data_IF_353224123692
#
_entry.id   IF_353224123692
#
_cell.length_a   1.000
_cell.length_b   1.000
_cell.length_c   1.000
_cell.angle_alpha   90.00
_cell.angle_beta   90.00
_cell.angle_gamma   90.00
#
_symmetry.space_group_name_H-M   'P 1'
#
loop_
_entity.id
_entity.type
_entity.pdbx_description
1 polymer ?
#
# COMPACT_ATOMS: atom_id res chain seq x y z
N UNK A 1 -27.58 8.46 -13.64
CA UNK A 1 -26.68 8.78 -12.18
C UNK A 1 -25.40 8.08 -12.48
N UNK A 2 -24.48 8.53 -12.56
CA UNK A 2 -23.16 6.84 -13.04
C UNK A 2 -22.52 7.26 -11.59
N UNK A 3 -22.60 6.36 -10.52
CA UNK A 3 -21.73 6.57 -9.62
C UNK A 3 -20.39 5.98 -10.25
N UNK A 4 -19.37 7.08 -9.95
CA UNK A 4 -17.85 6.84 -9.81
C UNK A 4 -17.49 5.84 -9.28
N UNK A 5 -17.32 4.41 -10.02
CA UNK A 5 -17.31 2.99 -9.78
C UNK A 5 -16.12 3.47 -8.56
N UNK A 6 -15.82 3.86 -7.59
CA UNK A 6 -14.69 3.61 -6.50
C UNK A 6 -14.21 2.19 -6.19
N UNK A 7 -12.67 1.64 -7.07
CA UNK A 7 -12.54 0.50 -6.84
C UNK A 7 -11.62 0.53 -5.34
N UNK A 8 -12.35 -0.36 -3.81
CA UNK A 8 -11.74 -0.25 -2.69
C UNK A 8 -11.21 -1.74 -2.45
N UNK A 9 -10.09 -1.63 -1.97
CA UNK A 9 -9.94 -3.01 -1.16
C UNK A 9 -8.84 -3.03 -0.09
N UNK A 10 -9.21 -3.97 1.04
CA UNK A 10 -8.43 -3.67 2.36
C UNK A 10 -7.76 -4.99 3.13
N UNK A 11 -6.78 -5.11 3.98
CA UNK A 11 -6.31 -6.34 4.32
C UNK A 11 -5.61 -5.48 6.15
N UNK A 12 -6.29 -5.95 7.24
CA UNK A 12 -5.89 -6.15 8.26
C UNK A 12 -4.64 -6.87 8.58
N UNK A 13 -3.72 -6.76 9.26
CA UNK A 13 -2.34 -6.85 9.65
C UNK A 13 -2.62 -7.97 10.17
N UNK A 14 -1.69 -9.04 10.44
CA UNK A 14 -2.14 -10.57 11.03
C UNK A 14 -1.95 -10.17 13.04
N UNK A 15 -1.42 -8.88 13.11
CA UNK A 15 -1.76 -9.01 15.00
C UNK A 15 -2.66 -7.80 14.92
N UNK A 16 -3.77 -7.71 14.11
CA UNK A 16 -4.65 -6.97 13.81
C UNK A 16 -4.52 -5.67 14.59
N UNK A 17 -3.17 -5.01 14.50
CA UNK A 17 -2.85 -3.90 15.15
C UNK A 17 -3.02 -2.51 13.86
N UNK A 18 -3.03 -2.77 12.65
CA UNK A 18 -2.64 -1.90 11.16
C UNK A 18 -3.95 -2.56 10.40
N UNK A 19 -4.62 -1.76 9.45
CA UNK A 19 -4.88 -2.00 8.29
C UNK A 19 -4.45 -1.47 7.49
N UNK A 20 -3.99 -1.78 6.16
CA UNK A 20 -3.92 -0.74 4.55
C UNK A 20 -5.05 -1.28 3.60
N UNK A 21 -5.94 0.22 3.36
CA UNK A 21 -6.72 0.19 2.39
C UNK A 21 -6.32 0.81 1.20
N UNK A 22 -6.87 0.02 -0.11
CA UNK A 22 -6.35 0.66 -1.43
C UNK A 22 -7.52 1.49 -2.00
N UNK A 23 -7.72 2.35 -2.36
CA UNK A 23 -8.17 3.29 -3.46
C UNK A 23 -8.44 3.67 -4.63
N UNK A 24 -9.48 3.39 -5.49
CA UNK A 24 -8.65 3.71 -7.16
C UNK A 24 -10.09 4.76 -7.52
N UNK A 25 -10.11 6.30 -7.65
CA UNK A 25 -10.97 6.68 -8.29
C UNK A 25 -11.33 6.97 -9.34
N UNK A 26 -10.75 6.18 -10.41
CA UNK A 26 -10.88 5.81 -11.88
C UNK A 26 -9.94 6.71 -12.19
N UNK A 27 -9.24 7.75 -11.59
CA UNK A 27 -7.86 7.96 -11.98
C UNK A 27 -6.74 8.33 -11.30
N UNK A 28 -6.96 8.07 -9.80
CA UNK A 28 -5.32 7.80 -9.12
C UNK A 28 -5.83 6.82 -8.02
N UNK A 29 -4.64 5.96 -7.89
CA UNK A 29 -4.65 4.88 -6.72
C UNK A 29 -3.95 5.31 -5.75
N UNK A 30 -4.22 5.50 -4.57
CA UNK A 30 -3.67 5.31 -2.98
C UNK A 30 -3.66 4.13 -2.35
N UNK A 31 -2.54 3.57 -1.70
CA UNK A 31 -2.72 3.02 -0.17
C UNK A 31 -2.41 3.53 0.59
N UNK A 32 -3.87 3.48 2.03
CA UNK A 32 -4.21 4.52 2.98
C UNK A 32 -3.42 3.25 3.94
N UNK A 33 -2.54 3.87 4.96
CA UNK A 33 -1.88 3.42 5.98
C UNK A 33 -2.47 3.58 7.58
N UNK A 34 -3.44 2.76 8.50
CA UNK A 34 -4.17 2.96 9.30
C UNK A 34 -4.18 2.34 10.07
N UNK A 35 -3.52 2.84 11.87
CA UNK A 35 -3.57 2.20 13.13
C UNK A 35 -4.97 1.82 13.58
N UNK A 36 -5.42 0.87 14.57
CA UNK A 36 -6.69 0.04 14.69
C UNK A 36 -6.46 0.25 16.49
N UNK A 37 -7.23 0.62 16.79
CA UNK A 37 -7.38 0.68 17.93
C UNK A 37 -8.15 -0.32 18.91
N UNK A 38 -7.90 -0.07 20.06
CA UNK A 38 -7.75 -1.31 21.05
C UNK A 38 -9.51 -2.52 20.66
N UNK A 39 -10.64 -1.62 20.19
CA UNK A 39 -11.63 -2.76 19.61
C UNK A 39 -11.41 -2.79 18.07
N UNK A 40 -10.86 -2.20 17.19
CA UNK A 40 -10.16 -2.85 15.99
C UNK A 40 -10.68 -1.63 15.14
N UNK A 41 -11.23 -0.66 15.20
CA UNK A 41 -11.35 0.20 14.83
C UNK A 41 -10.42 1.25 14.44
N UNK A 42 -10.43 1.86 12.55
CA UNK A 42 -9.64 2.94 12.51
C UNK A 42 -9.38 4.01 13.41
N UNK A 43 -8.34 4.62 13.64
CA UNK A 43 -7.79 5.30 14.52
C UNK A 43 -8.04 6.91 13.58
N UNK A 44 -7.56 6.85 12.17
CA UNK A 44 -7.36 7.34 11.17
C UNK A 44 -6.73 6.89 10.16
N UNK A 45 -6.31 7.84 8.92
CA UNK A 45 -5.00 7.67 8.42
C UNK A 45 -3.52 8.37 8.93
N UNK A 46 -2.91 7.30 9.12
CA UNK A 46 -1.33 7.78 9.61
C UNK A 46 -0.92 8.21 8.16
N UNK A 47 -0.56 7.14 7.04
CA UNK A 47 0.33 7.71 6.15
C UNK A 47 -0.53 7.24 5.10
N UNK A 48 -0.29 7.55 3.53
CA UNK A 48 -0.32 7.16 2.38
C UNK A 48 0.36 7.30 1.40
N UNK A 49 0.49 5.67 0.89
CA UNK A 49 1.11 5.81 -0.46
C UNK A 49 0.52 6.04 -1.85
N UNK A 50 1.08 7.49 -2.64
CA UNK A 50 0.63 7.47 -4.05
C UNK A 50 0.98 6.23 -4.53
N UNK A 51 0.26 5.85 -5.57
CA UNK A 51 0.71 4.79 -6.51
C UNK A 51 1.22 5.06 -7.48
N UNK A 52 -0.66 5.51 -8.21
CA UNK A 52 0.17 6.24 -9.49
C UNK A 52 -1.29 7.07 -10.25
N UNK A 53 -1.18 7.93 -10.70
CA UNK A 53 -1.93 8.82 -11.95
C UNK A 53 -2.54 7.43 -13.22
N UNK A 54 -3.44 6.92 -13.49
CA UNK A 54 -4.32 6.83 -14.40
C UNK A 54 -3.33 5.13 -14.84
N UNK A 55 -3.24 4.35 -14.99
CA UNK A 55 -2.96 3.14 -15.24
C UNK A 55 -3.86 2.77 -16.51
N UNK A 56 -3.53 1.99 -17.31
CA UNK A 56 -3.85 0.85 -18.54
C UNK A 56 -3.02 -0.56 -18.39
N UNK A 57 -3.97 -1.32 -18.62
CA UNK A 57 -5.64 -1.37 -18.11
C UNK A 57 -5.68 -0.72 -16.92
N UNK A 58 -7.23 -0.71 -16.58
CA UNK A 58 -7.74 -0.09 -15.22
C UNK A 58 -7.53 -1.26 -14.38
N UNK A 59 -7.04 -1.13 -12.73
CA UNK A 59 -7.32 -1.78 -11.58
C UNK A 59 -8.24 -2.98 -11.91
N UNK A 60 -8.83 -2.93 -12.05
CA UNK A 60 -10.57 -3.68 -11.62
C UNK A 60 -10.31 -4.86 -12.98
N UNK A 61 -9.32 -4.42 -13.95
CA UNK A 61 -9.30 -5.66 -14.90
C UNK A 61 -8.28 -6.17 -14.75
N UNK A 62 -6.87 -5.83 -13.81
CA UNK A 62 -6.12 -6.90 -13.09
C UNK A 62 -6.90 -8.02 -12.58
N UNK A 63 -6.17 -9.14 -12.77
CA UNK A 63 -6.42 -10.59 -12.07
C UNK A 63 -6.00 -10.58 -10.52
N UNK A 64 -5.48 -10.26 -9.89
CA UNK A 64 -5.05 -10.11 -8.85
C UNK A 64 -5.10 -8.60 -8.00
N UNK A 65 -5.37 -8.15 -7.20
CA UNK A 65 -5.21 -6.60 -6.55
C UNK A 65 -5.34 -6.90 -5.02
N UNK A 66 -4.41 -7.05 -4.11
CA UNK A 66 -4.25 -7.35 -2.83
C UNK A 66 -2.96 -7.10 -2.01
N UNK A 67 -3.45 -7.46 -0.63
CA UNK A 67 -2.01 -6.95 0.40
C UNK A 67 -1.11 -8.66 0.58
N UNK A 68 0.00 -8.30 0.92
CA UNK A 68 0.98 -9.35 1.11
C UNK A 68 1.29 -8.75 2.85
N UNK A 69 1.08 -8.98 3.82
CA UNK A 69 1.39 -8.91 5.43
C UNK A 69 2.45 -9.93 5.49
N UNK A 70 3.64 -9.54 6.03
CA UNK A 70 4.51 -10.32 6.74
C UNK A 70 3.74 -10.64 8.11
N UNK A 71 4.29 -12.39 8.31
CA UNK A 71 3.83 -12.85 9.67
C UNK A 71 3.95 -11.88 11.11
N UNK A 72 5.20 -11.14 10.90
CA UNK A 72 4.72 -10.38 12.27
C UNK A 72 4.36 -9.32 12.04
N UNK A 73 3.55 -8.98 11.14
CA UNK A 73 3.33 -7.17 10.67
C UNK A 73 4.06 -6.44 10.34
N UNK A 74 5.13 -6.88 10.59
CA UNK A 74 6.78 -5.32 10.34
C UNK A 74 6.22 -4.90 8.78
N UNK A 75 5.87 -5.79 8.00
CA UNK A 75 6.34 -4.80 6.39
C UNK A 75 4.26 -5.65 5.97
N UNK A 76 4.22 -4.29 4.52
CA UNK A 76 2.86 -5.03 3.87
C UNK A 76 3.70 -4.66 2.39
N UNK A 77 2.94 -5.32 1.26
CA UNK A 77 3.42 -5.21 0.38
C UNK A 77 2.24 -4.66 -0.37
N UNK A 78 1.31 -3.81 -1.68
CA UNK A 78 0.54 -3.98 -2.20
C UNK A 78 1.04 -5.00 -3.55
N UNK A 79 0.16 -5.42 -3.55
CA UNK A 79 0.67 -6.66 -4.84
C UNK A 79 -0.77 -6.62 -5.91
N UNK A 80 0.07 -6.45 -7.05
CA UNK A 80 -1.31 -6.29 -8.63
C UNK A 80 -0.39 -7.31 -10.17
N UNK A 81 -0.88 -8.23 -9.54
CA UNK A 81 -1.03 -9.42 -10.84
C UNK A 81 0.43 -9.80 -10.36
N UNK A 82 0.89 -10.24 -9.24
CA UNK A 82 2.29 -11.10 -8.88
C UNK A 82 3.48 -9.68 -8.29
N UNK A 83 3.25 -8.49 -9.02
CA UNK A 83 4.24 -7.81 -8.70
C UNK A 83 4.03 -6.66 -7.75
N UNK A 84 5.03 -6.27 -6.66
CA UNK A 84 5.16 -5.40 -5.56
C UNK A 84 4.96 -3.81 -6.38
N UNK A 85 3.64 -2.93 -6.04
CA UNK A 85 3.69 -1.58 -6.46
C UNK A 85 3.76 -1.10 -5.10
N UNK A 86 3.92 -1.16 -3.99
CA UNK A 86 4.44 -0.22 -3.01
C UNK A 86 4.35 -1.66 -1.85
N UNK A 87 5.49 -0.79 -0.95
CA UNK A 87 5.75 -1.67 0.00
C UNK A 87 5.72 -0.31 1.34
N UNK A 88 5.14 -0.49 2.46
CA UNK A 88 5.14 -0.44 3.35
C UNK A 88 6.03 -1.11 4.87
N UNK A 89 7.12 -0.23 5.15
CA UNK A 89 8.15 -1.30 6.05
C UNK A 89 8.30 -0.41 7.61
N UNK A 90 7.48 -1.04 8.50
CA UNK A 90 7.53 -0.37 10.03
C UNK A 90 8.36 -0.72 10.61
N UNK A 91 9.46 -1.79 9.98
CA UNK A 91 11.32 -1.46 11.29
C UNK A 91 12.03 -0.39 10.77
N UNK A 92 12.30 -0.53 9.71
CA UNK A 92 12.64 0.89 8.97
C UNK A 92 12.00 2.27 9.00
N UNK A 93 11.17 2.21 9.36
CA UNK A 93 10.11 3.39 9.62
C UNK A 93 9.84 4.11 7.94
N UNK A 94 9.97 3.24 6.65
CA UNK A 94 10.03 4.00 5.68
C UNK A 94 9.19 3.02 4.88
N UNK A 95 8.40 3.84 3.42
CA UNK A 95 7.40 3.22 2.35
C UNK A 95 7.84 3.77 0.91
N UNK A 96 7.83 3.04 0.47
CA UNK A 96 8.35 2.96 -1.29
C UNK A 96 6.98 2.69 -2.16
N UNK A 97 7.46 3.64 -3.25
CA UNK A 97 6.37 2.86 -3.79
C UNK A 97 7.07 2.50 -5.41
N UNK A 98 6.76 1.66 -6.43
CA UNK A 98 7.33 1.22 -7.40
C UNK A 98 7.86 2.47 -8.38
N UNK A 99 8.43 2.63 -9.14
CA UNK A 99 8.90 3.31 -10.01
C UNK A 99 7.84 3.23 -11.35
N UNK A 100 7.63 4.12 -12.40
CA UNK A 100 7.34 4.33 -13.57
C UNK A 100 8.58 4.52 -14.38
N UNK A 101 8.40 3.84 -15.29
CA UNK A 101 9.06 3.79 -16.51
C UNK A 101 8.74 3.26 -17.70
N UNK A 102 8.87 4.33 -18.74
CA UNK A 102 7.96 3.92 -20.29
C UNK A 102 6.45 3.77 -20.18
N UNK A 103 5.83 4.78 -19.17
CA UNK A 103 4.60 4.33 -18.85
C UNK A 103 3.99 2.98 -17.98
N UNK A 104 4.81 2.00 -17.95
CA UNK A 104 4.76 0.88 -16.94
C UNK A 104 5.39 1.05 -15.17
N UNK A 105 4.53 0.59 -14.33
CA UNK A 105 4.93 0.06 -13.01
C UNK A 105 5.88 -0.93 -13.26
N UNK A 106 7.19 -0.48 -12.54
CA UNK A 106 8.47 -1.29 -12.85
C UNK A 106 8.36 -1.80 -10.72
N UNK A 107 7.68 -3.54 -11.09
CA UNK A 107 8.12 -4.11 -9.72
C UNK A 107 9.22 -3.84 -8.83
N UNK A 108 9.04 -3.90 -7.31
CA UNK A 108 9.75 -3.59 -6.34
C UNK A 108 10.43 -4.65 -6.32
N UNK A 109 11.92 -4.58 -5.81
CA UNK A 109 12.86 -5.54 -6.12
C UNK A 109 12.19 -6.55 -4.81
N UNK A 110 12.38 -7.81 -4.59
CA UNK A 110 12.07 -8.54 -3.59
C UNK A 110 12.97 -8.81 -2.50
N UNK A 111 13.90 -8.29 -2.63
CA UNK A 111 14.86 -8.02 -1.40
C UNK A 111 14.84 -7.36 -0.32
N UNK A 112 14.14 -5.60 -1.52
CA UNK A 112 13.16 -4.88 -0.38
C UNK A 112 11.93 -5.48 0.77
N UNK A 113 11.65 -6.12 -0.08
CA UNK A 113 10.72 -7.24 1.21
C UNK A 113 11.52 -8.41 2.20
N UNK A 114 12.58 -9.02 1.80
CA UNK A 114 13.23 -9.48 2.47
C UNK A 114 14.29 -8.75 3.58
N UNK A 115 14.77 -7.87 2.94
CA UNK A 115 15.98 -6.89 3.64
C UNK A 115 15.38 -6.28 4.27
N UNK A 116 14.57 -5.40 4.19
CA UNK A 116 13.84 -3.99 4.34
C UNK A 116 14.35 -2.79 3.73
N UNK A 117 13.54 -1.87 3.55
CA UNK A 117 13.54 -0.77 2.70
C UNK A 117 14.84 -0.01 3.65
N UNK A 118 16.32 0.48 2.54
CA UNK A 118 17.15 1.24 3.28
C UNK A 118 17.05 2.49 3.58
N UNK A 119 17.45 3.23 4.94
CA UNK A 119 17.16 4.50 5.55
C UNK A 119 17.67 5.16 4.57
N UNK A 120 18.16 5.16 3.62
CA UNK A 120 18.52 5.92 2.47
C UNK A 120 17.58 6.08 1.02
N UNK A 121 17.09 4.78 1.40
CA UNK A 121 15.77 5.22 0.37
C UNK A 121 14.24 5.56 0.29
N UNK A 122 13.16 5.00 -0.28
CA UNK A 122 11.79 5.35 0.22
C UNK A 122 11.79 7.09 0.79
N UNK A 123 10.13 7.06 1.09
CA UNK A 123 10.01 8.09 1.92
C UNK A 123 9.72 7.77 3.54
N UNK A 124 9.51 8.77 4.55
CA UNK A 124 9.52 8.59 6.00
C UNK A 124 8.23 7.92 5.86
N UNK A 125 8.00 7.12 6.57
CA UNK A 125 6.60 6.32 7.09
C UNK A 125 5.72 6.98 8.53
N UNK A 126 4.83 7.47 8.30
CA UNK A 126 4.40 7.78 9.35
C UNK A 126 3.33 6.89 10.19
N UNK A 127 3.84 6.58 11.69
CA UNK A 127 3.09 5.31 12.40
C UNK A 127 1.40 5.80 13.00
N UNK A 128 1.39 7.09 13.11
CA UNK A 128 0.11 7.84 14.12
C UNK A 128 -0.49 8.58 13.61
N UNK A 129 -1.60 8.57 13.64
CA UNK A 129 -2.75 9.82 13.29
C UNK A 129 -1.86 11.16 13.43
N UNK A 130 -1.81 12.09 12.73
CA UNK A 130 -1.70 13.72 13.22
C UNK A 130 -2.94 14.23 14.02
N UNK A 131 -3.07 14.84 15.28
CA UNK A 131 -3.80 15.02 15.84
C UNK A 131 -3.66 16.99 15.44
#
# INVERSE_FOLDING_TARGET
MNEEETFVIESVSPNERYVCVFEDDGDTGYVYFCPLNSSGEMEGVADALWIYDQIAPPIEACEEVGFAWDDDSSKVAFIVDGECWGLLDLNTKRKLTAPREHNAIVSLPIELWEEGIPVSEGEVLQLSVES
#
